data_IF_978400646830
#
_entry.id   IF_978400646830
#
_cell.length_a   1.000
_cell.length_b   1.000
_cell.length_c   1.000
_cell.angle_alpha   90.00
_cell.angle_beta   90.00
_cell.angle_gamma   90.00
#
_symmetry.space_group_name_H-M   'P 1'
#
loop_
_entity.id
_entity.type
_entity.pdbx_description
1 polymer ?
#
# COMPACT_ATOMS: atom_id res chain seq x y z
N UNK A 1 6.76 -5.88 0.27
CA UNK A 1 6.04 -5.02 -0.36
C UNK A 1 6.63 -3.53 -0.81
N UNK A 2 6.74 -3.41 -2.47
CA UNK A 2 6.88 -1.83 -2.83
C UNK A 2 8.58 -0.90 -2.85
N UNK A 3 9.02 -2.56 -2.56
CA UNK A 3 10.72 -2.49 -2.68
C UNK A 3 11.30 -2.51 -4.60
N UNK A 4 10.67 -2.84 -5.24
CA UNK A 4 10.83 -2.21 -6.50
C UNK A 4 10.62 -0.63 -7.08
N UNK A 5 9.35 -0.36 -6.18
CA UNK A 5 9.20 1.34 -6.33
C UNK A 5 10.21 1.96 -5.87
N UNK A 6 10.44 1.63 -4.36
CA UNK A 6 11.77 2.40 -3.61
C UNK A 6 13.49 2.43 -4.34
N UNK A 7 13.52 1.16 -4.93
CA UNK A 7 14.72 0.97 -5.98
C UNK A 7 15.33 1.73 -6.97
N UNK A 8 13.65 2.05 -8.01
CA UNK A 8 13.46 2.80 -9.22
C UNK A 8 13.42 4.53 -8.80
N UNK A 9 12.99 4.68 -7.90
CA UNK A 9 12.91 5.87 -7.45
C UNK A 9 14.65 6.29 -6.62
N UNK A 10 14.92 5.46 -6.09
CA UNK A 10 16.40 5.91 -5.24
C UNK A 10 17.00 6.04 -6.54
N UNK A 11 17.13 4.96 -7.79
CA UNK A 11 18.13 5.37 -8.47
C UNK A 11 18.15 6.53 -10.10
N UNK A 12 16.55 6.94 -9.91
CA UNK A 12 16.60 8.28 -10.40
C UNK A 12 16.40 9.69 -9.13
N UNK A 13 17.63 9.20 -8.06
CA UNK A 13 17.61 10.28 -7.49
C UNK A 13 16.44 10.96 -6.48
N UNK A 14 15.67 10.22 -6.68
CA UNK A 14 14.20 11.37 -5.94
C UNK A 14 14.38 11.98 -4.92
N UNK A 15 13.35 12.70 -4.23
CA UNK A 15 13.60 13.63 -3.06
C UNK A 15 12.74 12.39 -2.29
N UNK A 16 13.27 12.02 -0.55
CA UNK A 16 13.12 11.64 0.13
C UNK A 16 11.16 11.74 0.19
N UNK A 17 10.27 11.25 0.53
CA UNK A 17 8.72 11.21 0.62
C UNK A 17 8.01 11.57 -0.50
N UNK A 18 8.76 11.15 -1.90
CA UNK A 18 7.83 11.89 -3.25
C UNK A 18 6.40 11.28 -3.36
N UNK A 19 6.77 9.92 -2.92
CA UNK A 19 5.87 9.15 -3.26
C UNK A 19 5.12 8.46 -1.53
N UNK A 20 3.96 8.44 -1.14
CA UNK A 20 3.87 8.32 -0.14
C UNK A 20 2.19 7.79 -0.72
N UNK A 21 2.20 6.16 0.04
CA UNK A 21 1.27 5.34 -0.33
C UNK A 21 0.69 4.53 1.08
N UNK A 22 -0.83 4.65 1.44
CA UNK A 22 -1.10 3.95 2.38
C UNK A 22 -2.22 2.38 2.02
N UNK A 23 -1.58 1.52 3.03
CA UNK A 23 -2.10 0.61 2.68
C UNK A 23 -3.58 0.06 3.66
N UNK A 24 -4.03 -0.60 3.09
CA UNK A 24 -5.38 -1.01 3.40
C UNK A 24 -5.91 -2.38 3.40
N UNK A 25 -6.96 -2.77 3.94
CA UNK A 25 -7.52 -4.05 3.69
C UNK A 25 -7.05 -5.69 4.06
N UNK A 26 -7.05 -6.50 3.16
CA UNK A 26 -6.61 -7.33 3.90
C UNK A 26 -4.87 -7.76 4.50
N UNK A 27 -4.29 -6.95 3.19
CA UNK A 27 -2.51 -6.72 3.35
C UNK A 27 -2.93 -6.00 4.46
N UNK A 28 -3.20 -5.04 5.04
CA UNK A 28 -3.05 -3.80 6.39
C UNK A 28 -3.10 -4.78 7.56
N UNK A 29 -4.33 -6.04 7.05
CA UNK A 29 -5.00 -6.71 8.13
C UNK A 29 -4.33 -7.53 8.95
N UNK A 30 -2.90 -8.31 8.11
CA UNK A 30 -2.35 -9.21 7.75
C UNK A 30 -0.96 -8.45 8.76
N UNK A 31 -0.52 -7.28 8.52
CA UNK A 31 0.39 -6.68 8.85
C UNK A 31 0.26 -6.16 10.16
N UNK A 32 -0.98 -5.88 11.11
CA UNK A 32 -1.42 -6.25 12.36
C UNK A 32 -1.51 -7.14 13.05
N UNK A 33 -1.81 -8.57 12.22
CA UNK A 33 -2.23 -9.73 13.00
C UNK A 33 -1.06 -10.83 12.83
N UNK A 34 -0.46 -10.70 12.14
CA UNK A 34 0.59 -11.49 11.69
C UNK A 34 -0.62 -12.86 10.94
N UNK A 35 -2.24 -12.49 10.33
CA UNK A 35 -2.92 -13.13 9.80
C UNK A 35 -2.85 -13.06 8.62
N UNK A 36 -2.64 -13.42 7.35
CA UNK A 36 -3.17 -13.50 5.92
C UNK A 36 -4.19 -13.89 5.35
N UNK A 37 -5.35 -12.95 4.88
CA UNK A 37 -6.31 -13.21 4.56
C UNK A 37 -6.23 -12.98 2.45
N UNK A 38 -5.52 -12.56 2.38
CA UNK A 38 -5.43 -11.87 0.97
C UNK A 38 -3.84 -11.90 0.51
N UNK A 39 -3.67 -12.15 -0.87
CA UNK A 39 -2.68 -11.85 -1.56
C UNK A 39 -2.80 -10.62 -2.00
N UNK A 40 -4.02 -9.73 -2.00
CA UNK A 40 -4.24 -8.07 -2.72
C UNK A 40 -4.11 -7.11 -1.99
N UNK A 41 -2.72 -6.59 -2.42
CA UNK A 41 -2.07 -5.05 -1.75
C UNK A 41 -3.76 -3.78 -2.06
N UNK A 42 -4.44 -3.89 -1.49
CA UNK A 42 -5.17 -2.52 -1.12
C UNK A 42 -4.55 -1.28 -1.03
N UNK A 43 -4.02 -0.31 -2.07
CA UNK A 43 -3.44 0.84 -1.39
C UNK A 43 -3.56 1.68 -2.21
N UNK A 44 -3.93 2.86 -1.44
CA UNK A 44 -3.92 4.98 -1.81
C UNK A 44 -2.78 5.17 -2.14
N UNK A 45 -2.23 5.80 -3.50
CA UNK A 45 -1.43 6.84 -3.70
C UNK A 45 -1.78 8.14 -2.63
N UNK A 46 -1.42 7.97 -1.56
CA UNK A 46 -1.83 9.76 -0.90
C UNK A 46 -0.99 10.50 -1.39
N UNK A 47 0.02 10.74 -1.94
CA UNK A 47 0.75 12.14 -2.58
C UNK A 47 1.91 11.40 -3.65
N UNK A 48 1.85 11.70 -4.45
CA UNK A 48 2.99 11.25 -5.65
C UNK A 48 3.54 12.66 -6.61
N UNK A 49 4.91 13.15 -6.34
CA UNK A 49 5.38 14.37 -7.10
C UNK A 49 6.33 13.57 -8.35
N UNK A 50 5.86 12.50 -8.87
CA UNK A 50 6.84 11.92 -9.91
C UNK A 50 7.80 12.30 -10.56
N UNK A 51 8.75 12.08 -10.71
CA UNK A 51 9.83 12.03 -12.16
C UNK A 51 9.30 12.20 -13.34
N UNK A 52 9.66 13.10 -14.37
CA UNK A 52 9.36 12.47 -16.02
C UNK A 52 9.80 11.28 -15.97
N UNK A 53 8.44 10.38 -16.78
CA UNK A 53 8.81 9.01 -17.18
C UNK A 53 8.64 8.39 -16.55
N UNK A 54 8.37 8.47 -14.78
CA UNK A 54 8.44 7.46 -14.10
C UNK A 54 6.72 6.77 -13.69
N UNK A 55 6.99 5.53 -14.23
CA UNK A 55 5.17 4.76 -14.46
C UNK A 55 5.02 3.86 -13.41
N UNK A 56 5.13 4.46 -12.07
CA UNK A 56 4.48 3.72 -10.77
C UNK A 56 2.86 2.55 -11.00
N UNK A 57 2.16 2.63 -11.85
CA UNK A 57 1.17 1.94 -12.02
C UNK A 57 1.66 0.65 -12.89
N UNK A 58 2.65 1.09 -13.84
CA UNK A 58 3.14 0.13 -14.98
C UNK A 58 3.86 -1.04 -13.97
N UNK A 59 5.18 -0.08 -13.00
CA UNK A 59 5.57 -1.26 -11.78
C UNK A 59 5.18 -1.70 -11.24
N UNK A 60 4.14 -1.38 -10.35
CA UNK A 60 3.19 -2.13 -9.78
C UNK A 60 2.66 -3.33 -10.39
N UNK A 61 2.40 -3.16 -11.69
CA UNK A 61 1.77 -4.33 -12.53
C UNK A 61 2.84 -5.61 -13.44
N UNK A 62 3.61 -4.95 -13.47
CA UNK A 62 5.00 -5.68 -13.84
C UNK A 62 5.52 -6.07 -13.21
N UNK A 63 5.93 -5.88 -11.84
CA UNK A 63 7.11 -6.42 -11.15
C UNK A 63 6.57 -6.89 -9.66
N UNK A 64 5.78 -7.71 -10.06
CA UNK A 64 4.98 -8.40 -8.35
C UNK A 64 5.98 -8.61 -7.39
N UNK A 65 5.84 -8.31 -6.51
CA UNK A 65 6.53 -8.92 -4.99
C UNK A 65 6.25 -9.94 -4.50
N UNK A 66 7.46 -11.10 -4.47
CA UNK A 66 6.90 -11.99 -4.09
C UNK A 66 7.47 -13.09 -2.76
N UNK A 67 6.74 -13.82 -2.10
CA UNK A 67 6.79 -14.40 -0.44
C UNK A 67 6.85 -15.61 -0.76
N UNK A 68 7.29 -16.11 0.55
CA UNK A 68 6.63 -17.89 0.78
C UNK A 68 5.97 -17.86 1.75
N UNK A 69 4.45 -18.52 1.31
CA UNK A 69 3.79 -18.83 2.09
C UNK A 69 4.26 -19.73 3.49
N UNK A 70 3.81 -19.34 4.64
CA UNK A 70 4.83 -20.33 6.11
C UNK A 70 3.83 -21.86 6.37
N UNK A 71 2.52 -22.37 5.55
CA UNK A 71 2.24 -22.67 5.80
C UNK A 71 2.04 -23.88 5.18
N UNK A 72 2.26 -23.22 3.53
CA UNK A 72 2.48 -24.50 2.44
C UNK A 72 3.88 -24.61 1.35
N UNK A 73 4.68 -23.17 2.01
CA UNK A 73 5.91 -23.49 1.80
C UNK A 73 6.28 -23.30 0.32
N UNK A 74 4.74 -22.57 -0.59
CA UNK A 74 4.90 -22.14 -2.00
C UNK A 74 5.56 -20.62 -2.05
N UNK A 75 5.86 -20.14 -3.21
CA UNK A 75 6.02 -19.11 -3.37
C UNK A 75 5.21 -18.54 -4.42
N UNK A 76 4.68 -17.42 -3.44
CA UNK A 76 3.21 -16.66 -3.60
C UNK A 76 3.47 -15.09 -4.61
N UNK A 77 2.66 -14.72 -5.19
CA UNK A 77 2.58 -13.36 -5.22
C UNK A 77 1.69 -12.41 -4.81
N UNK A 78 1.94 -11.09 -4.44
CA UNK A 78 1.16 -10.19 -4.21
C UNK A 78 1.01 -9.58 -5.44
N UNK A 79 -0.61 -9.24 -5.08
CA UNK A 79 -1.30 -8.52 -6.41
C UNK A 79 -1.79 -7.10 -5.79
N UNK A 80 -1.33 -5.81 -6.43
CA UNK A 80 -1.29 -4.55 -6.40
C UNK A 80 -2.95 -4.62 -6.65
N UNK A 81 -4.07 -3.91 -6.32
CA UNK A 81 -5.14 -3.33 -6.50
C UNK A 81 -5.08 -2.22 -7.59
N UNK A 82 -4.52 -1.85 -8.34
CA UNK A 82 -4.29 -0.45 -9.30
C UNK A 82 -5.86 0.46 -9.50
N UNK A 83 -6.57 -0.17 -8.98
CA UNK A 83 -7.95 0.37 -8.88
C UNK A 83 -8.40 1.00 -7.67
N UNK A 84 -7.69 0.65 -6.92
CA UNK A 84 -7.91 1.18 -5.25
C UNK A 84 -7.99 2.50 -5.27
N UNK A 85 -9.26 2.88 -4.63
CA UNK A 85 -8.68 4.52 -3.89
C UNK A 85 -9.99 4.02 -2.75
N UNK A 86 -9.85 5.91 -2.06
CA UNK A 86 -11.15 5.83 -0.83
C UNK A 86 -12.11 6.44 -1.10
N UNK A 87 -11.68 7.04 -1.99
CA UNK A 87 -13.26 7.44 -2.30
C UNK A 87 -14.29 6.85 -2.44
N UNK A 88 -14.93 5.60 -2.49
CA UNK A 88 -15.56 4.64 -2.50
C UNK A 88 -16.35 4.73 -0.90
N UNK A 89 -15.34 4.94 -0.18
CA UNK A 89 -15.89 4.96 1.37
C UNK A 89 -15.85 5.99 2.26
N UNK A 90 -16.55 5.75 3.46
CA UNK A 90 -16.39 6.51 4.43
C UNK A 90 -14.92 6.96 5.23
N UNK A 91 -14.04 7.59 5.04
CA UNK A 91 -12.64 7.88 5.59
C UNK A 91 -12.67 9.42 6.13
N UNK A 92 -11.99 9.07 7.55
CA UNK A 92 -11.91 10.35 7.85
C UNK A 92 -11.11 11.15 7.55
N UNK A 93 -10.73 12.53 7.20
CA UNK A 93 -9.47 13.52 6.72
C UNK A 93 -8.60 13.20 7.25
N UNK A 94 -8.58 12.55 8.95
CA UNK A 94 -7.24 12.68 9.63
C UNK A 94 -6.67 11.14 9.40
N UNK A 95 -6.92 10.49 8.21
CA UNK A 95 -6.15 9.32 7.88
C UNK A 95 -4.88 8.46 7.70
N UNK A 96 -4.72 10.06 6.79
CA UNK A 96 -3.29 9.53 7.33
C UNK A 96 -2.30 10.18 8.71
N UNK A 97 -2.87 11.32 9.56
CA UNK A 97 -2.26 11.34 10.54
C UNK A 97 -1.98 10.46 11.52
N UNK A 98 -3.34 8.99 11.13
CA UNK A 98 -3.36 8.14 12.06
C UNK A 98 -3.14 6.97 11.47
N UNK A 99 -1.94 7.18 10.04
CA UNK A 99 -1.63 5.72 9.56
C UNK A 99 -0.36 5.74 10.16
N UNK A 100 0.35 4.21 10.34
CA UNK A 100 1.20 3.89 10.86
C UNK A 100 2.70 3.68 9.47
N UNK A 101 3.39 4.31 9.71
CA UNK A 101 5.14 4.48 8.98
C UNK A 101 5.34 2.87 9.32
N UNK A 102 6.00 2.03 8.09
CA UNK A 102 6.53 0.87 7.71
C UNK A 102 7.74 1.01 8.03
N UNK A 103 8.29 0.22 8.91
CA UNK A 103 9.94 0.59 9.20
C UNK A 103 10.40 0.07 8.40
N UNK A 104 10.20 -0.05 7.77
CA UNK A 104 10.71 -1.18 6.21
C UNK A 104 11.41 0.12 5.24
N UNK A 105 10.76 1.73 5.16
CA UNK A 105 10.78 2.74 4.58
C UNK A 105 10.98 3.97 5.46
N UNK A 106 12.10 4.24 6.05
CA UNK A 106 12.70 5.29 6.55
C UNK A 106 11.90 6.80 5.95
N UNK A 107 12.33 7.68 6.93
CA UNK A 107 11.92 9.14 6.37
C UNK A 107 12.92 9.64 5.24
N UNK A 108 13.98 8.99 5.22
CA UNK A 108 15.08 9.49 4.33
C UNK A 108 14.91 8.96 2.64
N UNK A 109 14.04 7.86 3.02
CA UNK A 109 13.42 7.06 1.44
C UNK A 109 12.66 8.25 0.66
N UNK A 110 12.76 7.75 -0.84
CA UNK A 110 11.73 8.22 -1.63
C UNK A 110 10.29 7.90 -1.55
N UNK A 111 10.34 6.56 -1.11
CA UNK A 111 8.94 6.02 -1.11
C UNK A 111 8.91 6.23 0.60
N UNK A 112 7.25 6.36 0.90
CA UNK A 112 6.90 6.10 2.39
C UNK A 112 5.62 5.64 2.12
N UNK A 113 6.09 4.48 3.22
CA UNK A 113 5.14 3.59 2.89
C UNK A 113 4.09 3.37 4.35
N UNK A 114 2.84 3.93 4.76
CA UNK A 114 1.94 3.73 6.00
C UNK A 114 0.74 2.58 5.44
N UNK A 115 0.39 1.88 6.81
CA UNK A 115 -0.37 1.17 7.08
C UNK A 115 -1.86 1.93 7.63
N UNK A 116 -2.58 1.60 7.14
CA UNK A 116 -4.05 2.69 7.93
C UNK A 116 -4.58 2.29 8.93
N UNK A 117 -4.59 2.98 10.04
CA UNK A 117 -5.01 2.82 11.08
C UNK A 117 -6.30 2.05 11.04
N UNK A 118 -6.08 0.89 12.46
CA UNK A 118 -7.47 -0.59 12.23
C UNK A 118 -8.74 0.06 11.98
N UNK A 119 -9.07 1.25 12.93
CA UNK A 119 -10.25 1.93 12.29
C UNK A 119 -10.39 2.31 11.06
N UNK A 120 -9.49 2.81 10.77
CA UNK A 120 -10.28 3.08 8.94
C UNK A 120 -10.04 2.16 8.42
N UNK A 121 -9.35 1.02 8.58
CA UNK A 121 -9.60 -0.58 7.75
C UNK A 121 -10.98 -0.79 7.88
N UNK A 122 -11.64 -0.87 9.31
CA UNK A 122 -12.99 -1.39 9.44
C UNK A 122 -13.41 -0.31 8.72
N UNK A 123 -13.50 0.95 9.15
CA UNK A 123 -14.27 1.31 8.28
C UNK A 123 -14.44 1.23 6.89
N UNK A 124 -12.84 1.32 5.77
CA UNK A 124 -12.88 1.32 4.55
C UNK A 124 -14.08 -0.35 4.60
N UNK A 125 -13.62 -1.19 5.00
CA UNK A 125 -14.32 -2.25 4.75
C UNK A 125 -16.04 -2.53 5.05
N UNK A 126 -16.54 -1.71 6.25
CA UNK A 126 -18.45 -1.35 6.35
C UNK A 126 -18.20 -0.71 5.50
N UNK A 127 -18.08 0.29 4.83
CA UNK A 127 -18.40 1.47 3.56
C UNK A 127 -18.49 0.57 2.42
N UNK A 128 -17.86 -0.34 2.15
CA UNK A 128 -17.97 -1.24 1.01
C UNK A 128 -19.30 -2.46 1.10
N UNK A 129 -19.65 -2.79 2.17
CA UNK A 129 -20.85 -3.65 2.44
C UNK A 129 -21.82 -3.25 2.84
N UNK A 130 -21.99 -1.50 2.53
CA UNK A 130 -23.46 -1.09 2.76
C UNK A 130 -24.09 -0.68 0.79
N UNK A 131 -24.97 -0.85 0.27
CA UNK A 131 -25.93 -0.88 -0.79
C UNK A 131 -24.68 0.74 -1.16
N UNK A 132 -24.32 1.13 -2.10
CA UNK A 132 -23.87 1.57 -3.46
C UNK A 132 -25.49 2.65 -3.61
N UNK A 133 -25.97 3.43 -3.58
CA UNK A 133 -26.93 4.48 -4.22
C UNK A 133 -26.03 4.85 -5.50
#
# INVERSE_FOLDING_TARGET
>A
MFKSVEAELTSENAVPGVVKVIVFGGCAVHLYTNHRVSTDVDAEIYEASLPEGFHLRTLLAEVPEQFVDEKSGRLMELNYDLQYNTSFGPIHEDYWARSLPLEEFPVESPLHVHVAAPVDIAISKLGRATDQD
#
